data_IF_122713402684
#
_entry.id   IF_122713402684
#
_cell.length_a   1.000
_cell.length_b   1.000
_cell.length_c   1.000
_cell.angle_alpha   90.00
_cell.angle_beta   90.00
_cell.angle_gamma   90.00
#
_symmetry.space_group_name_H-M   'P 1'
#
loop_
_entity.id
_entity.type
_entity.pdbx_description
1 polymer ?
#
# COMPACT_ATOMS: atom_id res chain seq x y z
N UNK A 1 -22.28 -25.19 17.72
CA UNK A 1 -23.23 -24.42 17.13
C UNK A 1 -21.93 -23.03 16.53
N UNK A 2 -22.78 -22.69 15.40
CA UNK A 2 -21.37 -21.30 14.52
C UNK A 2 -20.17 -21.60 14.55
N UNK A 3 -19.91 -21.57 12.98
CA UNK A 3 -18.70 -21.22 12.77
C UNK A 3 -18.27 -20.68 11.59
N UNK A 4 -18.10 -19.54 11.52
CA UNK A 4 -17.68 -18.42 10.39
C UNK A 4 -19.06 -18.05 10.46
N UNK A 5 -19.30 -16.90 10.11
CA UNK A 5 -20.48 -16.60 8.90
C UNK A 5 -20.57 -17.52 7.72
N UNK A 6 -20.27 -18.32 7.98
CA UNK A 6 -20.48 -19.57 6.46
C UNK A 6 -20.87 -21.20 7.38
N UNK A 7 -20.77 -21.54 8.59
CA UNK A 7 -20.86 -23.08 9.37
C UNK A 7 -20.07 -24.20 9.54
N UNK A 8 -18.54 -23.79 9.47
CA UNK A 8 -18.37 -25.57 8.52
C UNK A 8 -17.78 -26.02 9.70
N UNK A 9 -18.07 -26.75 10.98
CA UNK A 9 -18.31 -27.54 12.01
C UNK A 9 -16.94 -28.38 12.36
N UNK A 10 -17.13 -29.35 10.93
CA UNK A 10 -15.93 -30.54 10.40
C UNK A 10 -16.02 -30.72 9.26
N UNK A 11 -16.94 -29.98 8.00
CA UNK A 11 -16.71 -30.38 6.89
C UNK A 11 -16.10 -29.63 6.12
N UNK A 12 -14.62 -30.11 5.42
CA UNK A 12 -14.25 -29.51 4.40
C UNK A 12 -14.61 -30.16 3.30
N UNK A 13 -14.64 -29.67 2.22
CA UNK A 13 -15.41 -29.83 0.89
C UNK A 13 -14.16 -31.36 0.09
N UNK A 14 -15.27 -32.11 0.62
CA UNK A 14 -14.31 -33.45 0.02
C UNK A 14 -14.27 -33.28 -1.22
N UNK A 15 -15.29 -33.05 -1.73
CA UNK A 15 -15.42 -33.05 -3.38
C UNK A 15 -14.49 -32.17 -4.20
N UNK A 16 -13.75 -32.84 -5.20
CA UNK A 16 -13.09 -31.73 -6.02
C UNK A 16 -14.04 -30.06 -6.21
N UNK A 17 -15.15 -30.01 -6.38
CA UNK A 17 -15.85 -29.04 -7.09
C UNK A 17 -15.84 -28.54 -5.73
N UNK A 18 -16.33 -28.72 -4.37
CA UNK A 18 -16.16 -27.96 -3.40
C UNK A 18 -14.91 -27.25 -3.16
N UNK A 19 -13.60 -28.15 -3.40
CA UNK A 19 -12.50 -27.59 -2.73
C UNK A 19 -12.12 -26.27 -3.94
N UNK A 20 -12.75 -26.48 -5.27
CA UNK A 20 -12.21 -25.19 -6.22
C UNK A 20 -13.21 -24.26 -5.91
N UNK A 21 -14.65 -24.48 -5.55
CA UNK A 21 -15.42 -23.01 -4.64
C UNK A 21 -14.58 -22.44 -4.02
N UNK A 22 -14.02 -23.32 -2.63
CA UNK A 22 -13.52 -22.92 -2.00
C UNK A 22 -12.42 -22.15 -1.86
N UNK A 23 -11.48 -22.55 -2.77
CA UNK A 23 -10.32 -21.61 -3.27
C UNK A 23 -10.65 -20.38 -4.13
N UNK A 24 -11.60 -20.40 -4.83
CA UNK A 24 -12.27 -19.30 -5.68
C UNK A 24 -12.74 -18.17 -4.42
N UNK A 25 -13.69 -18.59 -3.77
CA UNK A 25 -14.36 -17.39 -2.62
C UNK A 25 -12.93 -16.80 -1.44
N UNK A 26 -11.90 -17.77 -1.32
CA UNK A 26 -11.04 -17.27 -0.66
C UNK A 26 -10.10 -16.24 -1.47
N UNK A 27 -9.59 -16.42 -2.80
CA UNK A 27 -9.19 -15.16 -3.51
C UNK A 27 -9.85 -14.33 -3.71
N UNK A 28 -11.13 -14.40 -3.84
CA UNK A 28 -12.14 -13.37 -3.70
C UNK A 28 -11.84 -12.87 -2.38
N UNK A 29 -12.44 -12.93 -1.28
CA UNK A 29 -11.95 -12.62 0.18
C UNK A 29 -10.84 -11.69 0.25
N UNK A 30 -9.72 -12.21 -0.42
CA UNK A 30 -8.69 -11.28 -0.32
C UNK A 30 -8.57 -10.54 -1.37
N UNK A 31 -8.95 -10.55 -2.27
CA UNK A 31 -9.10 -9.38 -3.96
C UNK A 31 -10.18 -8.53 -2.62
N UNK A 32 -10.81 -8.37 -2.34
CA UNK A 32 -12.11 -7.18 -1.48
C UNK A 32 -11.45 -6.52 -0.34
N UNK A 33 -10.15 -7.16 -0.03
CA UNK A 33 -9.46 -6.36 1.46
C UNK A 33 -8.27 -5.80 0.71
N UNK A 34 -7.76 -6.22 -0.35
CA UNK A 34 -6.80 -5.39 -1.31
C UNK A 34 -7.32 -4.09 -1.49
N UNK A 35 -8.61 -4.02 -1.90
CA UNK A 35 -9.42 -2.70 -2.98
C UNK A 35 -8.97 -1.20 -1.90
N UNK A 36 -9.71 -1.26 -0.67
CA UNK A 36 -10.21 -0.39 0.59
C UNK A 36 -8.35 -0.06 0.88
N UNK A 37 -7.82 -0.86 1.42
CA UNK A 37 -6.22 -0.91 1.78
C UNK A 37 -5.51 -0.34 0.03
N UNK A 38 -5.87 -0.33 -0.68
CA UNK A 38 -5.00 0.05 -1.80
C UNK A 38 -5.49 1.43 -1.78
N UNK A 39 -6.89 1.83 -1.87
CA UNK A 39 -7.16 3.55 -2.17
C UNK A 39 -6.53 4.17 -0.60
N UNK A 40 -6.55 4.00 0.70
CA UNK A 40 -6.13 4.45 1.81
C UNK A 40 -4.39 4.42 1.50
N UNK A 41 -4.18 3.77 0.69
CA UNK A 41 -2.19 3.73 0.37
C UNK A 41 -1.91 4.69 -0.86
N UNK A 42 -3.16 4.67 -1.38
CA UNK A 42 -2.78 5.70 -2.49
C UNK A 42 -3.11 7.27 -2.31
N UNK A 43 -3.79 7.61 -1.40
CA UNK A 43 -3.98 9.03 -0.75
C UNK A 43 -3.02 9.02 0.10
N UNK A 44 -2.42 8.07 1.13
CA UNK A 44 -1.13 8.70 1.88
C UNK A 44 0.58 8.68 1.08
N UNK A 45 0.33 7.80 0.19
CA UNK A 45 1.55 7.88 -1.40
C UNK A 45 1.07 9.21 -2.02
N UNK A 46 0.24 9.91 -2.07
CA UNK A 46 -0.02 11.19 -3.12
C UNK A 46 0.26 12.39 -1.76
N UNK A 47 0.03 12.14 -0.42
CA UNK A 47 0.41 12.85 0.75
C UNK A 47 1.93 12.97 0.44
N UNK A 48 1.96 11.80 0.86
CA UNK A 48 3.59 11.94 0.86
C UNK A 48 4.58 12.16 -0.36
N UNK A 49 4.17 12.47 -1.89
CA UNK A 49 4.76 12.80 -2.85
C UNK A 49 4.86 14.12 -2.80
N UNK A 50 3.61 15.16 -2.26
CA UNK A 50 3.44 16.38 -2.14
C UNK A 50 4.75 16.80 -1.48
N UNK A 51 4.81 16.16 -0.01
CA UNK A 51 5.71 16.48 0.79
C UNK A 51 6.68 16.45 0.02
N UNK A 52 7.42 15.49 -0.75
CA UNK A 52 8.34 15.32 -1.70
C UNK A 52 8.87 16.24 -2.61
N UNK A 53 7.52 16.91 -3.35
CA UNK A 53 7.88 17.61 -3.95
C UNK A 53 7.92 19.26 -3.60
N UNK A 54 7.22 19.66 -2.69
CA UNK A 54 7.43 20.60 -1.89
C UNK A 54 9.36 20.93 -1.37
N UNK A 55 10.04 20.41 -0.95
CA UNK A 55 11.34 20.59 -0.96
C UNK A 55 12.07 20.90 -2.29
N UNK A 56 12.13 21.98 -2.97
CA UNK A 56 13.14 22.06 -4.03
C UNK A 56 14.31 22.70 -3.23
N UNK A 57 15.60 22.74 -4.15
CA UNK A 57 17.04 23.09 -4.13
C UNK A 57 16.74 24.66 -3.86
N UNK A 58 17.45 25.22 -3.11
CA UNK A 58 17.51 26.51 -3.01
C UNK A 58 18.30 26.84 -4.11
N UNK A 59 19.32 26.37 -4.62
CA UNK A 59 20.50 26.62 -5.28
C UNK A 59 19.63 26.38 -7.01
N UNK A 60 19.33 24.99 -7.17
CA UNK A 60 19.23 24.69 -8.49
C UNK A 60 17.87 24.17 -8.88
N UNK A 61 16.99 24.79 -7.96
CA UNK A 61 15.38 24.44 -8.29
C UNK A 61 15.25 22.43 -8.10
N UNK A 62 15.69 21.81 -8.42
CA UNK A 62 15.05 20.37 -8.10
C UNK A 62 14.40 19.79 -7.56
N UNK A 63 13.56 19.19 -7.43
CA UNK A 63 12.82 18.40 -6.15
C UNK A 63 12.67 16.96 -6.65
N UNK A 64 11.98 16.28 -6.05
CA UNK A 64 12.04 14.81 -5.39
C UNK A 64 13.36 14.28 -4.88
N UNK A 65 13.71 14.75 -4.12
CA UNK A 65 14.59 14.83 -3.05
C UNK A 65 13.79 13.86 -2.18
N UNK A 66 14.85 12.29 -1.65
CA UNK A 66 14.61 11.43 -0.42
C UNK A 66 14.36 12.51 0.78
N UNK A 67 13.69 11.83 1.60
CA UNK A 67 12.79 12.13 3.04
C UNK A 67 14.25 12.68 3.77
N UNK A 68 15.68 11.98 3.44
CA UNK A 68 16.10 11.52 4.80
C UNK A 68 17.24 12.62 3.69
N UNK A 69 17.19 13.26 2.53
CA UNK A 69 18.32 13.43 1.84
C UNK A 69 19.05 15.04 2.51
N UNK A 70 20.14 14.91 3.08
CA UNK A 70 20.35 16.05 3.30
C UNK A 70 20.93 16.79 2.61
N UNK A 71 21.46 16.26 0.73
CA UNK A 71 22.41 17.39 0.20
C UNK A 71 21.13 17.10 -1.68
N UNK A 72 21.49 17.66 -2.14
CA UNK A 72 20.60 17.88 -3.74
C UNK A 72 21.83 16.96 -4.57
N UNK A 73 20.60 16.05 -5.02
CA UNK A 73 21.48 15.07 -6.07
C UNK A 73 21.86 15.79 -7.22
N UNK A 74 21.12 16.57 -7.37
CA UNK A 74 22.17 17.39 -9.13
C UNK A 74 23.04 18.63 -8.59
N UNK A 75 23.39 19.10 -7.72
CA UNK A 75 23.87 20.24 -7.75
C UNK A 75 25.15 20.18 -6.50
N UNK A 76 24.53 19.04 -5.38
CA UNK A 76 25.59 18.91 -4.29
C UNK A 76 25.08 20.04 -3.26
N UNK A 77 24.09 21.11 -3.29
CA UNK A 77 23.99 21.99 -1.97
C UNK A 77 23.12 21.35 -0.97
N UNK A 78 23.43 21.70 0.50
CA UNK A 78 22.30 21.75 1.17
C UNK A 78 21.23 21.57 1.21
N UNK A 79 20.04 20.53 1.28
CA UNK A 79 18.89 20.96 1.50
C UNK A 79 18.37 21.23 2.79
N UNK A 80 17.38 22.21 2.91
CA UNK A 80 17.09 22.77 4.47
C UNK A 80 15.93 21.94 5.19
N UNK A 81 16.63 21.30 6.40
CA UNK A 81 16.18 20.64 7.88
C UNK A 81 14.75 20.57 7.44
N UNK A 82 14.30 19.50 7.74
CA UNK A 82 12.57 18.98 7.45
C UNK A 82 12.19 19.36 9.28
N UNK A 83 11.40 20.91 9.52
CA UNK A 83 10.65 21.29 10.38
C UNK A 83 8.68 20.51 10.24
#
# INVERSE_FOLDING_TARGET
MTITTVGYGDIVPQTVMGKALASLTMLLGYSILAVPTGILTAELNQEMKTHRNLRRCPNCATSGHEVDADFCKKCGTQLPENI
#
